data_IF_980239802580
#
_entry.id   IF_980239802580
#
_cell.length_a   1.000
_cell.length_b   1.000
_cell.length_c   1.000
_cell.angle_alpha   90.00
_cell.angle_beta   90.00
_cell.angle_gamma   90.00
#
_symmetry.space_group_name_H-M   'P 1'
#
loop_
_entity.id
_entity.type
_entity.pdbx_description
1 polymer ?
#
# COMPACT_ATOMS: atom_id res chain seq x y z
N UNK A 1 -7.36 -11.00 10.66
CA UNK A 1 -7.13 -10.82 12.37
C UNK A 1 -8.27 -11.12 13.34
N UNK A 2 -9.40 -9.97 13.54
CA UNK A 2 -10.60 -10.26 14.23
C UNK A 2 -11.73 -11.06 13.50
N UNK A 3 -11.36 -11.38 12.11
CA UNK A 3 -12.69 -12.16 11.78
C UNK A 3 -14.12 -11.34 11.67
N UNK A 4 -14.01 -10.27 11.45
CA UNK A 4 -15.08 -9.50 11.43
C UNK A 4 -15.06 -8.23 10.57
N UNK A 5 -16.12 -8.50 9.57
CA UNK A 5 -16.91 -7.71 8.49
C UNK A 5 -16.12 -6.21 8.52
N UNK A 6 -15.68 -5.92 7.10
CA UNK A 6 -14.77 -4.36 6.98
C UNK A 6 -15.88 -2.86 7.87
N UNK A 7 -16.59 -3.14 7.60
CA UNK A 7 -18.15 -2.24 8.33
C UNK A 7 -18.89 -2.22 9.89
N UNK A 8 -17.61 -3.13 10.03
CA UNK A 8 -18.10 -3.85 11.77
C UNK A 8 -17.98 -2.30 12.55
N UNK A 9 -19.41 -2.88 13.68
CA UNK A 9 -19.36 -1.74 14.79
C UNK A 9 -18.85 -2.12 15.90
N UNK A 10 -18.63 -0.59 16.54
CA UNK A 10 -17.81 -0.95 17.54
C UNK A 10 -18.14 -1.93 18.60
N UNK A 11 -19.59 -2.15 18.82
CA UNK A 11 -20.32 -3.41 19.44
C UNK A 11 -19.53 -4.90 18.87
N UNK A 12 -19.52 -5.13 17.71
CA UNK A 12 -19.13 -6.05 17.16
C UNK A 12 -17.46 -6.51 17.22
N UNK A 13 -16.78 -5.64 17.24
CA UNK A 13 -15.60 -5.55 17.24
C UNK A 13 -15.02 -5.90 18.86
N UNK A 14 -15.79 -5.36 19.88
CA UNK A 14 -15.55 -5.26 21.48
C UNK A 14 -16.22 -7.15 21.27
N UNK A 15 -16.96 -7.77 20.93
CA UNK A 15 -16.89 -8.70 20.94
C UNK A 15 -16.75 -10.25 20.21
N UNK A 16 -15.86 -9.82 19.33
CA UNK A 16 -14.69 -10.46 18.37
C UNK A 16 -13.65 -10.50 19.33
N UNK A 17 -13.24 -9.31 19.80
CA UNK A 17 -12.30 -9.13 20.73
C UNK A 17 -11.95 -9.94 21.67
N UNK A 18 -13.39 -9.95 22.59
CA UNK A 18 -13.36 -10.77 23.44
C UNK A 18 -13.14 -12.20 23.14
N UNK A 19 -14.30 -12.37 22.34
CA UNK A 19 -13.80 -14.47 22.01
C UNK A 19 -12.43 -14.55 21.77
N UNK A 20 -11.94 -13.54 20.92
CA UNK A 20 -10.83 -14.26 20.24
C UNK A 20 -9.36 -14.23 21.59
N UNK A 21 -9.48 -13.15 22.52
CA UNK A 21 -8.63 -12.77 23.61
C UNK A 21 -8.64 -13.79 24.57
N UNK A 22 -10.41 -14.20 24.72
CA UNK A 22 -10.25 -15.51 25.60
C UNK A 22 -9.68 -17.07 25.11
N UNK A 23 -9.65 -17.09 23.87
CA UNK A 23 -9.47 -18.53 23.17
C UNK A 23 -7.79 -18.22 23.05
N UNK A 24 -7.30 -17.30 23.25
CA UNK A 24 -5.64 -16.88 22.92
C UNK A 24 -4.42 -16.48 24.20
N UNK A 25 -5.61 -16.23 25.53
CA UNK A 25 -4.89 -15.70 26.33
C UNK A 25 -4.23 -16.49 27.14
N UNK A 26 -2.61 -16.01 27.84
CA UNK A 26 -1.61 -16.99 28.06
C UNK A 26 -2.36 -17.67 29.57
N UNK A 27 -3.42 -17.98 30.05
CA UNK A 27 -3.55 -17.87 31.62
C UNK A 27 -4.45 -19.42 30.98
N UNK A 28 -4.97 -19.79 30.15
CA UNK A 28 -5.34 -20.47 29.00
C UNK A 28 -4.54 -21.58 28.60
N UNK A 29 -3.49 -21.12 28.32
CA UNK A 29 -2.40 -21.86 27.61
C UNK A 29 -1.46 -22.71 28.57
N UNK A 30 -1.85 -23.86 29.19
CA UNK A 30 -1.80 -24.67 29.72
C UNK A 30 0.14 -25.08 28.95
N UNK A 31 0.89 -24.66 29.77
CA UNK A 31 2.72 -25.36 29.44
C UNK A 31 2.89 -26.90 29.65
N UNK A 32 1.63 -27.48 30.47
CA UNK A 32 1.96 -29.17 30.52
C UNK A 32 1.38 -29.50 29.05
N UNK A 33 1.09 -28.80 28.34
CA UNK A 33 -0.42 -29.46 27.31
C UNK A 33 0.37 -29.37 25.86
N UNK A 34 0.57 -27.60 25.52
CA UNK A 34 1.23 -27.16 24.55
C UNK A 34 2.52 -27.16 24.16
N UNK A 35 3.40 -27.53 23.09
CA UNK A 35 4.66 -27.04 22.67
C UNK A 35 5.00 -25.80 22.96
N UNK A 36 6.59 -24.89 23.12
CA UNK A 36 7.01 -24.13 22.88
C UNK A 36 6.82 -23.40 21.64
N UNK A 37 6.60 -24.14 20.52
CA UNK A 37 6.24 -23.45 19.22
C UNK A 37 4.57 -22.90 19.51
N UNK A 38 4.03 -23.64 20.04
CA UNK A 38 2.24 -23.54 19.87
C UNK A 38 2.10 -22.35 20.94
N UNK A 39 3.18 -22.13 22.15
CA UNK A 39 2.92 -21.43 23.11
C UNK A 39 3.27 -20.03 22.35
N UNK A 40 4.35 -19.86 21.60
CA UNK A 40 4.83 -18.62 20.64
C UNK A 40 4.07 -18.32 19.54
N UNK A 41 3.23 -19.35 19.17
CA UNK A 41 2.25 -18.99 18.03
C UNK A 41 0.93 -18.30 18.74
N UNK A 42 0.45 -18.71 20.18
CA UNK A 42 -0.87 -18.38 20.66
C UNK A 42 -0.23 -17.40 21.52
N UNK A 43 0.78 -16.43 21.53
CA UNK A 43 1.22 -15.11 21.64
C UNK A 43 1.02 -13.78 20.82
N UNK A 44 1.83 -14.92 19.67
CA UNK A 44 2.04 -13.69 18.77
C UNK A 44 0.48 -13.64 18.34
N UNK A 45 -0.33 -14.30 18.03
CA UNK A 45 -1.79 -14.03 18.10
C UNK A 45 -2.58 -13.24 18.78
N UNK A 46 -2.43 -12.93 20.48
CA UNK A 46 -2.71 -12.93 21.02
C UNK A 46 -2.65 -10.89 21.06
N UNK A 47 -0.81 -10.82 20.51
CA UNK A 47 -0.59 -9.85 20.44
C UNK A 47 -1.19 -8.81 19.04
N UNK A 48 -1.40 -9.51 18.31
CA UNK A 48 -2.04 -9.60 17.04
C UNK A 48 -3.43 -9.21 17.17
N UNK A 49 -3.95 -9.62 17.53
CA UNK A 49 -5.56 -9.44 18.37
C UNK A 49 -5.86 -7.98 18.77
N UNK A 50 -4.73 -8.19 20.04
CA UNK A 50 -4.53 -6.80 20.37
C UNK A 50 -4.74 -5.44 20.19
N UNK A 51 -3.63 -5.36 19.15
CA UNK A 51 -2.91 -4.58 18.18
C UNK A 51 -4.63 -4.15 17.28
N UNK A 52 -5.46 -5.48 16.52
CA UNK A 52 -6.18 -4.52 15.80
C UNK A 52 -7.66 -4.30 16.31
N UNK A 53 -6.95 -4.54 17.66
CA UNK A 53 -8.65 -3.83 18.79
C UNK A 53 -8.21 -2.74 18.54
N UNK A 54 -6.87 -2.21 19.05
CA UNK A 54 -6.60 -0.99 19.43
C UNK A 54 -6.76 -0.01 18.49
N UNK A 55 -6.62 -0.24 16.98
CA UNK A 55 -6.45 0.13 15.69
C UNK A 55 -7.76 0.69 15.42
N UNK A 56 -8.41 -0.57 15.43
CA UNK A 56 -9.92 -1.03 14.97
C UNK A 56 -11.09 -0.12 15.88
N UNK A 57 -11.17 0.01 16.79
CA UNK A 57 -11.57 0.43 18.06
C UNK A 57 -11.74 2.19 18.21
N UNK A 58 -11.01 3.17 17.93
CA UNK A 58 -10.50 4.43 17.55
C UNK A 58 -11.18 4.84 16.01
N UNK A 59 -12.28 5.80 16.16
CA UNK A 59 -12.21 5.95 14.66
C UNK A 59 -10.96 6.77 14.13
N UNK A 60 -9.97 7.46 14.40
CA UNK A 60 -8.93 8.02 13.84
C UNK A 60 -8.37 7.38 13.49
N UNK A 61 -8.02 6.55 14.25
CA UNK A 61 -7.35 5.48 14.29
C UNK A 61 -7.29 4.36 12.78
N UNK A 62 -8.52 3.88 12.92
CA UNK A 62 -9.04 3.27 11.87
C UNK A 62 -9.13 3.83 10.34
N UNK A 63 -9.62 5.01 10.36
CA UNK A 63 -10.02 6.08 9.23
C UNK A 63 -8.22 6.27 8.91
N UNK A 64 -7.26 6.16 9.74
CA UNK A 64 -5.92 6.39 9.39
C UNK A 64 -5.32 4.60 8.77
N UNK A 65 -5.66 3.96 9.84
CA UNK A 65 -5.15 2.61 8.99
C UNK A 65 -5.71 2.20 7.32
N UNK A 66 -7.42 2.76 7.35
CA UNK A 66 -8.37 2.72 6.38
C UNK A 66 -7.69 3.27 4.93
N UNK A 67 -6.67 4.19 5.14
CA UNK A 67 -6.19 5.15 4.32
C UNK A 67 -4.80 4.82 4.34
N UNK A 68 -3.28 4.11 5.21
CA UNK A 68 -2.40 3.94 4.69
C UNK A 68 -2.14 2.40 4.05
N UNK A 69 -2.82 1.44 5.22
CA UNK A 69 -2.93 0.42 5.47
C UNK A 69 -1.58 -0.04 6.39
N UNK A 70 -1.01 1.34 7.19
CA UNK A 70 0.59 0.88 8.01
C UNK A 70 -0.32 0.53 9.38
N UNK A 71 0.52 0.01 9.75
CA UNK A 71 0.26 -0.85 11.38
C UNK A 71 0.67 -0.09 12.21
N UNK A 72 0.22 0.82 13.07
CA UNK A 72 0.58 1.43 14.66
C UNK A 72 1.11 0.34 15.36
N UNK A 73 2.63 0.31 15.50
CA UNK A 73 3.08 -0.71 16.39
C UNK A 73 3.71 0.16 17.84
N UNK A 74 2.99 0.04 18.77
CA UNK A 74 3.15 0.53 19.66
C UNK A 74 3.93 0.26 20.50
N UNK A 75 4.74 -0.79 20.11
CA UNK A 75 5.95 -1.34 20.67
C UNK A 75 7.78 -1.69 19.95
N UNK A 76 7.35 -0.47 19.11
CA UNK A 76 8.71 0.07 18.38
C UNK A 76 9.29 1.76 19.62
N UNK A 77 9.97 1.64 20.60
CA UNK A 77 11.21 1.95 21.24
C UNK A 77 11.41 3.28 20.60
N UNK A 78 10.70 4.32 19.72
CA UNK A 78 11.05 5.30 19.53
C UNK A 78 9.93 6.45 20.91
N UNK A 79 10.06 5.76 21.97
CA UNK A 79 8.74 6.29 22.63
C UNK A 79 9.74 7.55 23.31
N UNK A 80 10.88 8.22 22.98
CA UNK A 80 11.27 9.92 23.26
C UNK A 80 10.76 10.63 22.88
N UNK A 81 10.10 10.30 21.35
CA UNK A 81 9.60 11.33 21.10
C UNK A 81 8.54 11.07 20.22
N UNK A 82 6.90 10.72 20.74
CA UNK A 82 5.76 10.33 20.02
C UNK A 82 5.47 11.57 19.41
N UNK A 83 5.89 12.96 19.31
CA UNK A 83 5.64 14.16 19.05
C UNK A 83 6.23 14.38 17.48
N UNK A 84 7.53 13.66 17.22
CA UNK A 84 8.71 14.32 16.14
C UNK A 84 7.92 13.61 14.58
N UNK A 85 7.47 11.86 15.20
CA UNK A 85 6.69 11.22 13.86
C UNK A 85 5.19 11.83 13.31
N UNK A 86 4.82 11.92 14.06
CA UNK A 86 2.92 12.27 14.08
C UNK A 86 3.22 14.09 13.37
N UNK A 87 4.14 15.12 13.99
CA UNK A 87 4.21 16.41 13.38
C UNK A 87 5.12 15.97 11.96
N UNK A 88 5.94 15.10 11.64
CA UNK A 88 6.37 15.09 10.61
C UNK A 88 5.47 14.46 9.37
N UNK A 89 5.07 13.15 9.61
CA UNK A 89 3.69 13.13 8.91
C UNK A 89 2.36 14.17 8.94
N UNK A 90 2.26 14.79 9.57
CA UNK A 90 1.31 16.35 9.95
C UNK A 90 1.90 17.08 8.81
N UNK A 91 3.43 17.25 9.06
CA UNK A 91 3.87 17.91 7.69
C UNK A 91 3.97 17.92 6.73
N UNK A 92 4.62 16.62 6.22
CA UNK A 92 4.13 16.50 5.26
C UNK A 92 2.74 16.34 4.26
N UNK A 93 1.72 15.67 4.74
CA UNK A 93 0.43 15.89 4.51
C UNK A 93 -0.31 17.40 4.42
N UNK A 94 0.29 18.45 5.20
CA UNK A 94 0.43 19.79 4.71
C UNK A 94 0.90 20.09 3.78
N UNK A 95 2.22 19.79 3.37
CA UNK A 95 2.88 20.38 2.04
C UNK A 95 2.59 19.66 1.05
N UNK A 96 2.01 18.73 0.80
CA UNK A 96 2.12 17.46 -0.12
C UNK A 96 0.09 17.20 -0.12
N UNK A 97 -0.58 17.68 -0.95
CA UNK A 97 -1.83 17.60 -1.03
C UNK A 97 -1.85 16.13 -1.00
N UNK A 98 -2.87 15.49 -0.35
CA UNK A 98 -3.14 14.10 -0.37
C UNK A 98 -3.68 13.65 -1.83
N UNK A 99 -2.56 12.33 -2.58
CA UNK A 99 -2.83 12.29 -4.08
C UNK A 99 -4.43 11.65 -3.68
N UNK A 100 -5.56 11.52 -4.60
CA UNK A 100 -6.51 10.72 -4.63
C UNK A 100 -6.60 10.37 -6.03
N UNK A 101 -7.04 8.74 -5.67
CA UNK A 101 -7.91 8.55 -6.82
C UNK A 101 -7.98 9.26 -8.40
N UNK A 102 -8.95 10.06 -8.29
CA UNK A 102 -9.22 11.13 -9.47
C UNK A 102 -7.77 11.61 -9.45
N UNK A 103 -7.20 12.36 -9.13
CA UNK A 103 -5.85 13.15 -9.01
C UNK A 103 -4.85 11.96 -9.93
N UNK A 104 -4.98 10.59 -9.57
CA UNK A 104 -4.01 9.60 -10.74
C UNK A 104 -4.73 9.98 -11.92
N UNK A 105 -6.08 9.67 -12.05
CA UNK A 105 -6.54 9.24 -13.35
C UNK A 105 -6.19 10.60 -14.40
N UNK A 106 -6.52 11.50 -13.49
CA UNK A 106 -6.70 13.18 -13.96
C UNK A 106 -4.92 13.23 -14.64
N UNK A 107 -3.96 12.08 -13.73
CA UNK A 107 -2.48 12.78 -14.42
C UNK A 107 -2.88 11.93 -15.43
N UNK A 108 -3.40 10.63 -15.66
CA UNK A 108 -3.30 9.55 -16.60
C UNK A 108 -3.38 10.06 -18.12
N UNK A 109 -4.38 11.10 -17.97
CA UNK A 109 -5.20 11.94 -19.39
C UNK A 109 -4.53 12.92 -19.59
N UNK A 110 -3.67 13.42 -18.58
CA UNK A 110 -2.51 14.84 -19.31
C UNK A 110 -1.12 14.27 -19.62
N UNK A 111 -0.72 12.90 -19.23
CA UNK A 111 0.40 12.35 -19.49
C UNK A 111 0.41 11.43 -20.95
N UNK A 112 -1.17 10.39 -20.93
CA UNK A 112 -1.24 9.96 -22.09
C UNK A 112 -1.55 10.98 -23.29
N UNK A 113 -0.86 10.28 -24.74
CA UNK A 113 -0.89 11.02 -25.89
C UNK A 113 -0.12 12.40 -25.64
N UNK A 114 0.72 12.66 -24.71
CA UNK A 114 1.41 14.13 -24.73
C UNK A 114 2.86 13.57 -25.26
N UNK A 115 3.54 15.14 -25.53
CA UNK A 115 4.76 14.94 -25.82
C UNK A 115 5.56 14.86 -24.83
N UNK A 116 5.39 14.76 -23.19
CA UNK A 116 6.03 13.59 -22.41
C UNK A 116 5.91 12.02 -22.68
N UNK A 117 5.16 11.81 -22.93
CA UNK A 117 4.91 10.60 -23.38
C UNK A 117 5.80 9.87 -24.31
N UNK A 118 5.57 10.52 -25.49
CA UNK A 118 6.36 10.34 -26.63
C UNK A 118 8.09 9.99 -26.39
N UNK A 119 8.03 11.53 -25.77
CA UNK A 119 10.14 11.56 -25.14
C UNK A 119 10.09 10.54 -24.56
N UNK A 120 9.20 9.93 -23.19
CA UNK A 120 9.82 8.55 -22.80
C UNK A 120 9.72 7.10 -23.34
N UNK A 121 8.74 7.45 -24.19
CA UNK A 121 8.62 5.84 -24.97
C UNK A 121 9.54 5.74 -26.06
N UNK A 122 10.27 6.52 -26.58
CA UNK A 122 11.48 6.87 -27.74
C UNK A 122 12.63 6.47 -26.57
N UNK A 123 12.96 7.22 -25.75
CA UNK A 123 14.09 7.01 -24.67
C UNK A 123 13.97 5.49 -24.28
N UNK A 124 12.93 4.84 -24.22
CA UNK A 124 13.14 3.57 -23.48
C UNK A 124 13.13 2.82 -24.51
N UNK A 125 12.39 2.90 -26.13
CA UNK A 125 12.50 2.00 -26.96
C UNK A 125 14.20 2.12 -27.35
N UNK A 126 15.05 3.46 -26.92
CA UNK A 126 16.42 2.62 -27.20
C UNK A 126 17.29 2.48 -26.30
N UNK A 127 16.87 2.26 -25.00
CA UNK A 127 17.63 1.80 -24.07
C UNK A 127 16.55 0.42 -23.86
N UNK A 128 16.04 -0.10 -24.33
CA UNK A 128 15.42 -1.49 -24.13
C UNK A 128 15.60 -2.42 -25.66
N UNK A 129 16.36 -1.31 -26.73
CA UNK A 129 16.20 -1.98 -28.13
C UNK A 129 14.99 -2.63 -28.96
N UNK A 130 14.28 -1.80 -28.71
CA UNK A 130 13.26 -2.34 -29.16
C UNK A 130 12.15 -3.15 -28.17
N UNK A 131 12.58 -3.82 -27.40
CA UNK A 131 11.30 -4.83 -26.95
C UNK A 131 10.37 -3.97 -25.84
N UNK A 132 9.29 -3.98 -26.78
CA UNK A 132 8.30 -3.07 -25.99
C UNK A 132 7.52 -3.98 -24.72
N UNK A 133 7.95 -5.19 -24.49
CA UNK A 133 7.55 -5.83 -23.39
C UNK A 133 8.71 -4.79 -22.01
N UNK A 134 9.49 -5.28 -22.02
CA UNK A 134 10.55 -4.61 -21.28
C UNK A 134 10.10 -2.88 -21.09
N UNK A 135 10.05 -2.13 -22.11
CA UNK A 135 9.30 -0.79 -21.86
C UNK A 135 7.92 -0.63 -21.31
N UNK A 136 7.49 -1.80 -21.14
CA UNK A 136 5.92 -1.47 -20.21
C UNK A 136 6.65 -1.19 -18.36
N UNK A 137 7.52 -1.88 -18.04
CA UNK A 137 8.03 -2.04 -16.62
C UNK A 137 8.67 -0.52 -16.48
N UNK A 138 8.59 0.96 -17.48
CA UNK A 138 9.88 1.88 -17.12
C UNK A 138 9.04 2.75 -17.77
N UNK A 139 7.91 2.86 -18.53
CA UNK A 139 6.90 4.04 -19.05
C UNK A 139 5.60 3.92 -18.03
N UNK A 140 5.27 5.46 -17.60
CA UNK A 140 4.83 5.44 -16.61
C UNK A 140 3.27 5.43 -17.05
N UNK A 141 2.28 4.35 -16.30
CA UNK A 141 0.72 4.37 -16.63
C UNK A 141 0.89 3.16 -17.87
N UNK A 142 2.01 2.83 -18.01
CA UNK A 142 1.68 1.45 -19.59
C UNK A 142 0.94 0.28 -19.20
N UNK A 143 0.22 -0.18 -20.17
CA UNK A 143 -0.56 -1.04 -20.22
C UNK A 143 -0.12 -2.00 -21.53
N UNK A 144 -0.50 -2.85 -21.69
CA UNK A 144 -0.16 -4.01 -22.92
C UNK A 144 -0.99 -3.45 -24.08
N UNK A 145 -2.34 -2.71 -24.12
CA UNK A 145 -2.67 -1.54 -25.35
C UNK A 145 -2.03 -0.84 -25.85
N UNK A 146 -1.22 -0.09 -24.99
CA UNK A 146 -0.46 1.17 -25.15
C UNK A 146 0.78 0.43 -26.46
N UNK A 147 1.22 -0.42 -26.43
CA UNK A 147 2.23 -1.07 -27.30
C UNK A 147 1.67 -0.73 -28.59
N UNK A 148 0.96 -0.88 -29.07
CA UNK A 148 0.16 -0.82 -30.71
C UNK A 148 -0.05 0.92 -31.01
N UNK A 149 -0.32 1.76 -30.20
CA UNK A 149 -0.31 2.86 -30.08
C UNK A 149 0.97 3.49 -30.17
N UNK A 150 2.02 3.13 -29.46
CA UNK A 150 3.49 3.81 -29.16
C UNK A 150 3.97 3.31 -30.48
N UNK A 151 3.95 2.21 -30.97
CA UNK A 151 4.53 1.71 -32.84
C UNK A 151 3.76 2.49 -33.44
N UNK A 152 3.18 3.19 -33.35
CA UNK A 152 2.04 3.08 -34.66
C UNK A 152 2.01 4.86 -34.58
N UNK A 153 1.96 5.57 -33.73
CA UNK A 153 2.00 6.54 -32.94
C UNK A 153 3.40 7.50 -33.15
N UNK A 154 4.50 6.69 -32.23
CA UNK A 154 5.44 7.49 -31.86
C UNK A 154 7.10 6.72 -32.30
N UNK A 155 7.12 5.72 -32.54
CA UNK A 155 8.52 4.87 -33.09
C UNK A 155 8.46 4.68 -34.86
N UNK A 156 7.41 4.12 -34.96
CA UNK A 156 6.87 4.22 -36.97
C UNK A 156 7.64 5.87 -37.21
N UNK A 157 6.60 7.19 -36.96
CA UNK A 157 6.88 8.41 -37.15
C UNK A 157 8.56 8.72 -37.10
N UNK A 158 8.65 8.01 -35.53
CA UNK A 158 10.05 8.41 -35.39
C UNK A 158 11.51 7.75 -36.11
N UNK A 159 11.43 6.89 -36.55
CA UNK A 159 12.09 5.50 -37.64
C UNK A 159 12.35 7.10 -38.40
N UNK A 160 11.22 6.99 -39.25
CA UNK A 160 11.04 7.64 -40.60
C UNK A 160 11.93 9.22 -40.39
N UNK A 161 11.84 9.36 -39.79
CA UNK A 161 12.55 10.82 -38.96
C UNK A 161 13.94 10.51 -39.07
N UNK A 162 14.47 9.90 -38.46
CA UNK A 162 15.55 8.93 -38.60
C UNK A 162 16.02 9.67 -36.65
N UNK A 163 15.24 9.37 -36.03
CA UNK A 163 15.58 10.13 -34.45
C UNK A 163 15.99 9.10 -34.23
N UNK A 164 15.29 7.52 -34.41
CA UNK A 164 15.67 6.28 -33.24
C UNK A 164 16.11 5.14 -34.61
N UNK A 165 16.77 4.53 -33.74
CA UNK A 165 17.24 3.21 -35.14
C UNK A 165 16.94 2.08 -34.24
#
# INVERSE_FOLDING_TARGET
>A
VLTVPRDATPSQLRKAYYKKALQYHPDKLDTSILSAEQMEQAKAKFQAISLAYTILSDEEKRAEYDESGDLYDDDDDLSANKSGVKQWTDYFKNIFPTVTTADIDAFEVKYKCSDEEEADVLKYYEKCRGDLNAMLAHVMLSSEADKERWVTDYIKPAIVRGHVK
#
